data_IF_662117345458
#
_entry.id   IF_662117345458
#
_cell.length_a   1.000
_cell.length_b   1.000
_cell.length_c   1.000
_cell.angle_alpha   90.00
_cell.angle_beta   90.00
_cell.angle_gamma   90.00
#
_symmetry.space_group_name_H-M   'P 1'
#
loop_
_entity.id
_entity.type
_entity.pdbx_description
1 polymer ?
#
# COMPACT_ATOMS: atom_id res chain seq x y z
N UNK A 1 6.04 -3.46 -27.44
CA UNK A 1 6.88 -2.61 -26.64
C UNK A 1 7.95 -3.20 -26.05
N UNK A 2 9.38 -2.69 -25.76
CA UNK A 2 9.93 -3.72 -24.57
C UNK A 2 10.03 -3.39 -23.41
N UNK A 3 10.15 -3.82 -22.00
CA UNK A 3 9.71 -3.63 -20.97
C UNK A 3 11.17 -2.25 -20.53
N UNK A 4 11.98 -2.40 -21.50
CA UNK A 4 13.02 -1.47 -21.15
C UNK A 4 12.99 0.10 -21.34
N UNK A 5 11.47 -0.06 -22.17
CA UNK A 5 10.96 1.55 -22.77
C UNK A 5 10.30 2.02 -21.85
N UNK A 6 10.11 1.72 -20.60
CA UNK A 6 9.29 2.13 -19.43
C UNK A 6 9.90 3.27 -18.35
N UNK A 7 9.44 4.05 -18.58
CA UNK A 7 10.08 5.50 -17.71
C UNK A 7 9.51 5.53 -17.05
N UNK A 8 9.70 5.76 -15.12
CA UNK A 8 9.18 6.43 -13.95
C UNK A 8 9.56 7.39 -13.61
N UNK A 9 8.89 7.80 -12.68
CA UNK A 9 9.14 9.16 -11.92
C UNK A 9 8.73 9.16 -10.43
N UNK A 10 9.56 9.91 -9.55
CA UNK A 10 9.47 9.60 -8.53
C UNK A 10 8.81 10.95 -7.78
N UNK A 11 7.63 10.77 -6.95
CA UNK A 11 7.39 12.04 -6.42
C UNK A 11 7.95 12.22 -4.92
N UNK A 12 7.46 13.31 -4.33
CA UNK A 12 8.70 13.57 -3.31
C UNK A 12 9.00 13.07 -1.95
N UNK A 13 7.83 11.97 -1.52
CA UNK A 13 8.02 10.39 -0.84
C UNK A 13 8.12 9.32 -1.30
N UNK A 14 8.90 9.47 -2.40
CA UNK A 14 9.54 8.53 -3.40
C UNK A 14 8.70 7.02 -4.08
N UNK A 15 6.88 7.71 -4.14
CA UNK A 15 6.08 6.78 -4.77
C UNK A 15 6.42 7.07 -6.02
N UNK A 16 6.56 5.98 -6.66
CA UNK A 16 6.70 5.81 -8.64
C UNK A 16 5.38 5.83 -8.97
N UNK A 17 5.72 6.59 -10.52
CA UNK A 17 4.63 6.66 -10.95
C UNK A 17 4.91 6.56 -12.40
N UNK A 18 4.52 6.20 -13.72
CA UNK A 18 4.40 6.49 -15.05
C UNK A 18 5.16 7.73 -15.31
N UNK A 19 5.96 8.10 -16.18
CA UNK A 19 6.43 9.22 -17.04
C UNK A 19 5.34 9.78 -17.68
N UNK A 20 5.13 11.19 -17.65
CA UNK A 20 3.86 11.90 -18.19
C UNK A 20 3.72 11.33 -19.94
N UNK A 21 4.97 10.80 -20.74
CA UNK A 21 4.38 10.10 -21.71
C UNK A 21 3.83 9.06 -22.01
N UNK A 22 3.49 8.42 -20.96
CA UNK A 22 2.02 7.39 -21.26
C UNK A 22 0.93 7.71 -20.79
N UNK A 23 1.00 8.91 -20.33
CA UNK A 23 -0.30 9.49 -19.83
C UNK A 23 -1.89 9.31 -20.52
N UNK A 24 -1.38 9.04 -21.43
CA UNK A 24 -2.74 8.85 -23.06
C UNK A 24 -3.81 7.89 -22.25
N UNK A 25 -3.37 7.11 -21.87
CA UNK A 25 -4.60 5.91 -21.02
C UNK A 25 -4.49 6.33 -19.94
N UNK A 26 -4.20 7.21 -19.03
CA UNK A 26 -4.51 7.74 -17.87
C UNK A 26 -4.20 6.96 -16.87
N UNK A 27 -3.04 5.53 -17.11
CA UNK A 27 -3.29 4.54 -16.11
C UNK A 27 -2.12 4.97 -14.90
N UNK A 28 -2.94 4.47 -13.67
CA UNK A 28 -2.39 4.90 -12.23
C UNK A 28 -1.69 3.59 -11.21
N UNK A 29 -0.66 3.32 -11.07
CA UNK A 29 -0.38 2.54 -10.04
C UNK A 29 0.25 2.44 -9.02
N UNK A 30 -0.16 1.29 -7.85
CA UNK A 30 0.81 1.00 -7.32
C UNK A 30 0.95 -0.13 -6.92
N UNK A 31 2.07 -0.40 -5.80
CA UNK A 31 2.81 -1.76 -5.45
C UNK A 31 3.02 -1.42 -4.00
N UNK A 32 2.78 -2.84 -3.36
CA UNK A 32 3.32 -2.85 -1.95
C UNK A 32 3.62 -4.81 -2.07
N UNK A 33 4.71 -4.92 -1.04
CA UNK A 33 4.87 -6.56 -0.65
C UNK A 33 5.30 -6.41 0.23
N UNK A 34 4.96 -7.91 0.76
CA UNK A 34 5.25 -8.85 1.67
C UNK A 34 5.21 -9.59 1.75
N UNK A 35 6.99 -10.20 2.77
CA UNK A 35 7.76 -10.80 2.56
C UNK A 35 8.08 -12.09 0.67
N UNK A 36 7.73 -12.76 0.74
CA UNK A 36 7.87 -13.13 -1.05
C UNK A 36 6.52 -13.09 -1.83
N UNK A 37 5.47 -12.49 -1.31
CA UNK A 37 4.39 -11.67 -2.24
C UNK A 37 4.71 -10.51 -2.71
N UNK A 38 4.29 -10.07 -3.97
CA UNK A 38 4.25 -8.53 -4.33
C UNK A 38 2.69 -8.61 -5.20
N UNK A 39 2.12 -7.17 -4.53
CA UNK A 39 0.71 -6.83 -4.98
C UNK A 39 0.47 -5.31 -5.40
N UNK A 40 -0.26 -5.74 -6.99
CA UNK A 40 0.48 -4.29 -7.47
C UNK A 40 -1.20 -4.19 -7.98
N UNK A 41 -1.58 -2.55 -7.94
CA UNK A 41 -2.83 -2.17 -8.33
C UNK A 41 -2.56 -1.25 -9.31
N UNK A 42 -3.54 -1.82 -10.68
CA UNK A 42 -3.58 -0.94 -11.55
C UNK A 42 -4.67 -0.42 -11.78
N UNK A 43 -5.07 0.81 -12.29
CA UNK A 43 -6.42 1.56 -12.62
C UNK A 43 -6.27 2.90 -13.98
N UNK A 44 -7.25 3.26 -14.22
CA UNK A 44 -6.91 4.18 -15.29
C UNK A 44 -7.80 5.55 -14.52
N UNK A 45 -7.37 6.42 -15.04
CA UNK A 45 -7.47 7.49 -14.81
C UNK A 45 -8.12 8.01 -13.03
N UNK A 46 -7.74 6.63 -12.49
CA UNK A 46 -7.60 6.98 -10.66
C UNK A 46 -6.74 6.62 -9.95
N UNK A 47 -6.44 7.34 -8.76
CA UNK A 47 -5.12 7.11 -8.41
C UNK A 47 -5.82 5.92 -7.39
N UNK A 48 -4.74 5.12 -6.77
CA UNK A 48 -5.00 3.83 -6.11
C UNK A 48 -4.05 3.63 -5.08
N UNK A 49 -4.42 3.45 -4.47
CA UNK A 49 -3.51 2.95 -2.86
C UNK A 49 -3.55 0.97 -2.93
N UNK A 50 -2.39 0.62 -3.02
CA UNK A 50 -2.69 -0.86 -1.84
C UNK A 50 -1.55 -1.16 -1.36
N UNK A 51 -2.13 -2.41 -0.18
CA UNK A 51 -0.75 -2.71 0.61
C UNK A 51 -1.50 -3.73 1.41
N UNK A 52 -0.21 -4.69 1.18
CA UNK A 52 -0.15 -5.83 1.53
C UNK A 52 0.53 -6.57 3.35
N UNK A 53 0.00 -6.86 4.00
CA UNK A 53 1.15 -7.41 5.18
C UNK A 53 0.76 -8.76 5.85
N UNK A 54 2.09 -9.79 6.00
CA UNK A 54 1.87 -11.02 6.88
C UNK A 54 1.45 -10.40 7.93
N UNK A 55 0.75 -11.46 7.93
CA UNK A 55 0.00 -11.40 9.49
C UNK A 55 0.18 -12.49 10.63
N UNK A 56 1.00 -11.54 11.53
CA UNK A 56 1.66 -12.69 12.45
C UNK A 56 1.40 -11.59 13.96
N UNK A 57 1.78 -12.46 15.03
CA UNK A 57 1.96 -11.86 15.87
C UNK A 57 2.55 -11.24 16.36
N UNK A 58 2.21 -9.61 17.18
CA UNK A 58 3.13 -8.48 17.26
C UNK A 58 2.91 -8.06 18.88
N UNK A 59 3.98 -8.44 19.29
CA UNK A 59 3.99 -8.09 21.33
C UNK A 59 3.51 -6.83 21.24
N UNK A 60 4.34 -5.87 20.60
CA UNK A 60 3.61 -4.08 20.96
C UNK A 60 2.21 -3.75 19.81
N UNK A 61 1.27 -4.57 19.73
CA UNK A 61 0.44 -4.19 18.89
C UNK A 61 -0.61 -3.60 19.04
N UNK A 62 -0.84 -3.36 20.47
CA UNK A 62 -1.87 -2.08 21.32
C UNK A 62 -1.37 -0.94 21.32
N UNK A 63 0.46 -0.99 21.61
CA UNK A 63 0.91 0.48 21.39
C UNK A 63 1.39 1.30 20.23
N UNK A 64 0.97 0.09 19.00
CA UNK A 64 0.98 0.67 17.41
C UNK A 64 -0.64 1.06 17.14
N UNK A 65 -1.52 0.62 17.61
CA UNK A 65 -2.75 0.77 17.63
C UNK A 65 -3.09 2.19 18.33
N UNK A 66 -2.67 2.42 19.45
CA UNK A 66 -3.17 3.65 19.74
C UNK A 66 -2.46 5.15 19.39
N UNK A 67 -1.01 4.79 18.45
CA UNK A 67 -0.38 6.02 17.82
C UNK A 67 -1.34 5.99 16.63
N UNK A 68 -1.66 5.49 16.02
CA UNK A 68 -1.89 4.80 14.76
C UNK A 68 -3.42 4.71 14.07
N UNK A 69 -4.20 3.61 15.26
CA UNK A 69 -5.95 4.10 15.22
C UNK A 69 -6.78 5.25 15.76
N UNK A 70 -7.56 5.48 15.22
CA UNK A 70 -8.69 5.97 15.95
C UNK A 70 -9.00 5.72 16.90
N UNK A 71 -9.80 6.12 18.08
CA UNK A 71 -10.53 6.07 19.43
C UNK A 71 -11.57 4.60 19.23
N UNK A 72 -12.34 4.59 18.04
CA UNK A 72 -13.45 3.72 17.71
C UNK A 72 -12.35 2.81 16.57
N UNK A 73 -11.30 2.57 16.65
CA UNK A 73 -10.90 1.08 15.81
C UNK A 73 -9.94 0.46 17.18
N UNK A 74 -9.88 1.23 18.01
CA UNK A 74 -8.51 1.25 19.12
C UNK A 74 -9.94 0.19 19.81
N UNK A 75 -11.25 0.46 20.09
CA UNK A 75 -12.22 -0.18 20.40
C UNK A 75 -12.95 -1.15 20.17
N UNK A 76 -13.17 -1.49 18.74
CA UNK A 76 -13.12 -2.43 17.92
C UNK A 76 -11.89 -3.57 18.08
N UNK A 77 -10.94 -3.15 18.28
CA UNK A 77 -9.75 -4.22 18.01
C UNK A 77 -9.77 -4.55 19.52
N UNK A 78 -9.64 -4.16 20.45
CA UNK A 78 -9.79 -4.53 22.30
C UNK A 78 -11.18 -5.48 22.26
N UNK A 79 -11.76 -5.35 21.26
CA UNK A 79 -13.18 -6.31 21.58
C UNK A 79 -12.96 -7.93 21.01
N UNK A 80 -11.71 -7.77 19.78
CA UNK A 80 -11.64 -9.41 19.62
C UNK A 80 -10.92 -10.29 20.74
N UNK A 81 -10.44 -11.51 20.62
CA UNK A 81 -10.33 -12.46 21.25
C UNK A 81 -8.59 -12.02 20.97
N UNK A 82 -7.79 -12.31 22.52
CA UNK A 82 -5.91 -12.31 21.94
C UNK A 82 -5.87 -13.76 21.61
N UNK A 83 -5.27 -13.37 20.23
CA UNK A 83 -4.72 -14.35 19.48
C UNK A 83 -4.54 -14.24 18.02
N UNK A 84 -4.35 -13.39 17.67
CA UNK A 84 -3.74 -12.68 16.30
C UNK A 84 -2.04 -13.09 16.60
#
# INVERSE_FOLDING_TARGET
MEPQVLDFRYGPRGKPELAPRFGRAGLQFNASHSEGVGLYAVTAWRRVGVDIERVRPMPDLEAIAERRFSLHEQGELRRLAPGL
#
